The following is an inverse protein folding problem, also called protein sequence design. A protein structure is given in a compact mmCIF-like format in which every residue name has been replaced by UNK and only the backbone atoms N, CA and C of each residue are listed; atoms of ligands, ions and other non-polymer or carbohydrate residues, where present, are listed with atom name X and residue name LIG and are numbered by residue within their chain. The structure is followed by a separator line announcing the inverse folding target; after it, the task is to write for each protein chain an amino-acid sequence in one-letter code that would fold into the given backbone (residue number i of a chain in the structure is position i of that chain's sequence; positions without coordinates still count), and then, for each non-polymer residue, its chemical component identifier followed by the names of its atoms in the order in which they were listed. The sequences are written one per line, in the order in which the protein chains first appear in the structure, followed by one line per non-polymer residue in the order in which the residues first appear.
data_IF_277808921041
#
_entry.id   IF_277808921041
#
_cell.length_a   1.000
_cell.length_b   1.000
_cell.length_c   1.000
_cell.angle_alpha   90.00
_cell.angle_beta   90.00
_cell.angle_gamma   90.00
#
_symmetry.space_group_name_H-M   'P 1'
#
loop_
_entity.id
_entity.type
_entity.pdbx_description
1 polymer ?
#
# COMPACT_ATOMS: atom_id res chain seq x y z
N UNK A 1 28.08 -2.27 30.58
CA UNK A 1 27.26 -1.44 29.36
C UNK A 1 26.06 -1.70 29.36
N UNK A 2 25.34 -1.12 29.28
CA UNK A 2 23.53 -0.92 28.69
C UNK A 2 23.69 -1.03 27.42
N UNK A 3 23.76 -2.52 26.91
CA UNK A 3 23.16 -2.50 25.70
C UNK A 3 21.89 -1.95 24.85
N UNK A 4 22.32 -1.01 23.81
CA UNK A 4 21.40 -0.97 23.29
C UNK A 4 20.75 -1.49 22.75
N UNK A 5 19.46 -2.43 23.40
CA UNK A 5 18.51 -3.18 23.16
C UNK A 5 17.68 -2.83 22.20
N UNK A 6 17.63 -1.37 21.78
CA UNK A 6 16.84 -1.39 20.19
C UNK A 6 17.78 -1.25 19.58
N UNK A 7 19.07 -1.59 19.14
CA UNK A 7 19.85 -2.06 18.09
C UNK A 7 19.81 -3.49 18.00
N UNK A 8 19.39 -4.43 19.06
CA UNK A 8 19.27 -5.77 19.43
C UNK A 8 17.90 -6.44 18.58
N UNK A 9 16.97 -5.62 18.51
CA UNK A 9 15.53 -5.90 18.24
C UNK A 9 15.56 -5.11 16.43
N UNK A 10 16.57 -4.55 16.09
CA UNK A 10 16.64 -4.42 14.66
C UNK A 10 17.07 -5.57 13.59
N UNK A 11 16.44 -5.73 12.59
CA UNK A 11 16.66 -6.77 11.74
C UNK A 11 18.10 -6.40 11.04
N UNK A 12 19.04 -6.81 10.80
CA UNK A 12 19.92 -6.78 9.64
C UNK A 12 19.56 -6.05 8.47
N UNK A 13 20.56 -4.59 8.32
CA UNK A 13 20.33 -3.99 7.27
C UNK A 13 20.89 -4.16 5.96
N UNK A 14 20.04 -4.00 4.89
CA UNK A 14 20.95 -4.58 3.74
C UNK A 14 20.13 -3.81 2.97
N UNK A 15 21.39 -3.09 2.40
CA UNK A 15 20.95 -2.10 1.14
C UNK A 15 20.33 -2.18 0.25
N UNK A 16 19.41 -0.99 -0.76
CA UNK A 16 18.86 -1.38 -1.62
C UNK A 16 19.20 -0.56 -2.96
N UNK A 17 19.01 -0.51 -3.88
CA UNK A 17 18.95 0.27 -5.11
C UNK A 17 17.95 1.13 -4.75
N UNK A 18 17.90 2.71 -4.75
CA UNK A 18 16.16 3.01 -4.93
C UNK A 18 15.42 3.30 -5.84
N UNK A 19 14.16 2.97 -5.35
CA UNK A 19 13.03 2.56 -6.71
C UNK A 19 12.81 4.15 -7.74
N UNK A 20 13.86 4.28 -9.26
CA UNK A 20 13.47 5.55 -9.76
C UNK A 20 12.63 5.64 -9.52
N UNK A 21 11.89 6.91 -9.50
CA UNK A 21 10.21 7.68 -9.33
C UNK A 21 10.11 7.48 -11.03
N UNK A 22 8.41 7.23 -11.06
CA UNK A 22 8.01 7.12 -12.66
C UNK A 22 6.92 8.21 -12.78
N UNK A 23 6.13 7.99 -13.54
CA UNK A 23 5.21 9.47 -13.96
C UNK A 23 4.19 8.19 -14.94
N UNK A 24 2.93 8.38 -14.62
CA UNK A 24 1.60 7.22 -15.09
C UNK A 24 0.81 8.47 -15.71
N UNK A 25 0.50 8.33 -17.26
CA UNK A 25 -0.92 9.11 -17.34
C UNK A 25 -2.22 8.36 -17.10
N UNK A 26 -3.00 8.58 -16.40
CA UNK A 26 -4.51 8.18 -16.42
C UNK A 26 -5.25 8.45 -17.41
N UNK A 27 -6.07 7.65 -17.17
CA UNK A 27 -7.30 7.65 -18.36
C UNK A 27 -8.03 9.34 -18.39
N UNK A 28 -8.11 9.74 -17.30
CA UNK A 28 -8.57 11.05 -17.23
C UNK A 28 -7.61 12.43 -17.78
N UNK A 29 -6.59 12.08 -18.13
CA UNK A 29 -4.77 12.71 -18.79
C UNK A 29 -4.27 13.38 -16.95
N UNK A 30 -4.62 13.42 -16.16
CA UNK A 30 -4.16 13.27 -14.91
C UNK A 30 -2.57 12.62 -14.73
N UNK A 31 -1.72 13.44 -14.41
CA UNK A 31 0.18 12.84 -14.40
C UNK A 31 0.18 12.16 -12.37
N UNK A 32 0.16 10.77 -12.73
CA UNK A 32 0.22 10.45 -11.04
C UNK A 32 2.39 10.13 -11.24
N UNK A 33 2.60 10.31 -10.17
CA UNK A 33 3.81 10.41 -9.76
C UNK A 33 4.38 9.29 -8.59
N UNK A 34 4.58 7.70 -8.94
CA UNK A 34 4.95 7.24 -8.10
C UNK A 34 6.58 7.13 -7.68
N UNK A 35 6.53 7.27 -6.51
CA UNK A 35 7.60 7.15 -5.93
C UNK A 35 8.25 6.49 -4.45
N UNK A 36 9.73 5.91 -3.99
CA UNK A 36 10.12 5.32 -3.05
C UNK A 36 9.84 6.75 -2.18
N UNK A 37 9.25 6.46 -0.45
CA UNK A 37 9.36 7.30 0.80
C UNK A 37 10.48 6.37 1.50
N UNK A 38 10.74 7.58 2.52
CA UNK A 38 11.48 6.58 3.52
C UNK A 38 10.79 6.60 5.00
N UNK A 39 11.56 5.97 5.61
CA UNK A 39 10.62 5.90 7.28
C UNK A 39 10.06 7.35 7.96
N UNK A 40 10.58 8.24 7.65
CA UNK A 40 10.48 9.22 8.28
C UNK A 40 9.45 10.05 7.90
N UNK A 41 9.26 9.54 6.50
CA UNK A 41 7.46 10.07 5.76
C UNK A 41 6.71 9.12 6.38
N UNK A 42 6.80 7.72 7.37
CA UNK A 42 5.47 7.34 7.66
C UNK A 42 4.57 7.87 8.42
N UNK A 43 5.17 8.93 9.68
CA UNK A 43 4.12 9.16 10.29
C UNK A 43 3.38 10.52 9.87
N UNK A 44 3.41 10.85 8.41
CA UNK A 44 2.80 11.96 7.70
C UNK A 44 1.76 10.89 6.83
N UNK A 45 1.42 9.52 6.52
CA UNK A 45 0.86 8.85 5.53
C UNK A 45 0.02 8.10 6.63
N UNK A 46 0.40 7.56 8.13
CA UNK A 46 -0.70 7.11 8.80
C UNK A 46 -2.13 7.16 9.21
N UNK A 47 -2.26 9.03 9.52
CA UNK A 47 -3.50 9.31 9.32
C UNK A 47 -4.13 8.94 8.38
N UNK A 48 -3.75 9.13 7.18
CA UNK A 48 -4.22 8.74 5.67
C UNK A 48 -4.86 7.35 5.58
N UNK A 49 -4.45 6.49 6.31
CA UNK A 49 -4.73 4.67 6.39
C UNK A 49 -5.87 4.36 7.82
N UNK A 50 -5.38 5.33 8.25
CA UNK A 50 -6.39 5.04 10.16
C UNK A 50 -7.64 4.95 9.49
N UNK A 51 -8.19 5.60 8.88
CA UNK A 51 -10.09 5.92 8.78
C UNK A 51 -10.75 4.54 7.60
N UNK A 52 -9.98 4.51 7.25
CA UNK A 52 -9.95 2.72 6.32
C UNK A 52 -10.04 1.72 7.08
N UNK A 53 -9.70 1.72 7.93
CA UNK A 53 -9.71 0.38 9.15
C UNK A 53 -11.25 0.47 9.50
N UNK A 54 -11.74 1.05 9.22
CA UNK A 54 -13.75 0.78 9.64
C UNK A 54 -14.09 0.80 7.85
N UNK A 55 -14.13 0.97 6.86
CA UNK A 55 -14.06 0.68 5.67
C UNK A 55 -14.44 -0.94 5.74
N UNK A 56 -15.51 -1.72 5.63
CA UNK A 56 -15.41 -3.00 5.10
C UNK A 56 -15.53 -3.27 3.56
N UNK A 57 -16.27 -2.49 2.86
CA UNK A 57 -16.84 -2.20 1.33
C UNK A 57 -15.02 -2.79 0.46
N UNK A 58 -15.33 -3.49 -0.25
CA UNK A 58 -13.67 -3.80 -0.62
C UNK A 58 -12.83 -4.23 0.10
N UNK A 59 -12.62 -4.64 1.48
CA UNK A 59 -11.74 -5.29 2.13
C UNK A 59 -11.12 -4.18 2.58
N UNK A 60 -11.11 -2.89 2.71
CA UNK A 60 -10.64 -1.56 3.05
C UNK A 60 -9.98 -1.80 4.67
N UNK A 61 -11.30 -2.06 5.09
CA UNK A 61 -10.73 -2.68 7.22
C UNK A 61 -9.47 -3.68 7.44
N UNK A 62 -9.29 -4.96 6.57
CA UNK A 62 -8.14 -5.69 7.04
C UNK A 62 -7.16 -5.48 5.82
N UNK A 63 -7.28 -4.76 4.98
CA UNK A 63 -6.01 -4.35 4.14
C UNK A 63 -5.30 -3.23 4.71
N UNK A 64 -6.18 -2.27 5.14
CA UNK A 64 -5.67 -0.82 5.88
C UNK A 64 -5.18 -1.18 7.17
N UNK A 65 -6.04 -1.94 7.70
CA UNK A 65 -5.21 -2.55 9.48
C UNK A 65 -4.06 -3.25 8.93
N UNK A 66 -3.70 -4.01 8.46
CA UNK A 66 -2.73 -5.08 7.72
C UNK A 66 -1.25 -4.14 7.23
N UNK A 67 -1.71 -3.06 6.40
CA UNK A 67 -0.67 -2.29 5.57
C UNK A 67 -0.23 -0.70 6.83
N UNK A 68 -1.32 -0.58 8.02
CA UNK A 68 -1.00 0.39 8.57
C UNK A 68 0.04 -0.24 9.98
N UNK A 69 -0.40 -1.47 9.90
CA UNK A 69 0.87 -2.62 10.70
C UNK A 69 1.92 -2.71 9.99
N UNK A 70 2.05 -2.77 9.00
CA UNK A 70 3.40 -2.78 8.22
C UNK A 70 3.87 -1.35 7.89
N UNK A 71 3.35 -0.32 8.09
CA UNK A 71 4.58 0.61 7.91
C UNK A 71 4.69 1.31 9.35
N UNK A 72 4.25 0.83 10.33
CA UNK A 72 4.49 1.01 11.46
C UNK A 72 5.50 -0.16 11.82
N UNK A 73 6.05 -1.00 11.48
CA UNK A 73 6.98 -2.36 11.58
C UNK A 73 8.07 -1.40 10.73
N UNK A 74 7.99 -0.99 9.39
CA UNK A 74 8.82 0.05 8.62
C UNK A 74 9.71 1.13 9.48
N UNK A 75 8.98 1.97 10.05
CA UNK A 75 9.21 3.55 10.60
C UNK A 75 9.74 2.33 11.65
N UNK A 76 9.46 1.32 12.69
CA UNK A 76 10.38 1.01 13.82
C UNK A 76 10.99 0.16 13.38
N UNK A 77 11.40 0.02 12.44
CA UNK A 77 12.59 -1.27 12.15
C UNK A 77 12.53 -2.62 12.33
N UNK A 78 11.14 -2.97 12.79
CA UNK A 78 10.62 -4.28 12.20
C UNK A 78 10.28 -5.02 11.55
N UNK A 79 10.61 -4.92 10.42
CA UNK A 79 10.59 -5.80 9.13
C UNK A 79 11.99 -5.33 8.17
N UNK A 80 12.48 -6.48 7.85
CA UNK A 80 14.14 -6.06 7.21
C UNK A 80 13.44 -6.16 5.54
N UNK A 81 14.10 -5.26 4.92
CA UNK A 81 14.48 -5.26 3.67
C UNK A 81 13.04 -5.38 3.04
N UNK A 82 11.91 -4.36 3.79
CA UNK A 82 10.39 -3.56 3.42
C UNK A 82 11.22 -2.31 2.59
N UNK A 83 10.34 -1.76 1.38
CA UNK A 83 10.12 -0.50 1.14
C UNK A 83 8.58 0.07 1.00
N UNK A 84 8.34 1.14 0.48
CA UNK A 84 7.31 1.95 0.64
C UNK A 84 7.41 3.15 -0.87
N UNK A 85 6.45 2.82 -1.68
CA UNK A 85 6.11 3.44 -2.59
C UNK A 85 4.92 4.27 -2.63
N UNK A 86 4.88 5.22 -2.66
CA UNK A 86 3.05 5.97 -2.83
C UNK A 86 3.41 6.67 -4.34
N UNK A 87 1.88 6.69 -4.48
CA UNK A 87 1.33 7.69 -5.57
C UNK A 87 0.90 8.65 -5.25
N UNK A 88 1.40 9.81 -6.62
CA UNK A 88 0.76 11.14 -5.76
C UNK A 88 -0.12 11.49 -7.04
N UNK A 89 -0.89 12.07 -7.00
CA UNK A 89 -1.58 13.16 -8.13
C UNK A 89 -1.42 14.48 -7.42
N UNK A 90 -0.80 15.50 -8.30
CA UNK A 90 -0.99 16.60 -7.78
C UNK A 90 -0.41 17.20 -6.38
N UNK A 91 0.24 16.48 -5.48
CA UNK A 91 1.00 16.16 -4.67
C UNK A 91 -0.47 15.10 -3.61
N UNK A 92 -1.11 15.22 -3.67
CA UNK A 92 -2.10 14.08 -2.87
C UNK A 92 -1.99 12.69 -2.74
N UNK A 93 -2.07 11.88 -1.99
CA UNK A 93 -1.58 10.76 -1.78
C UNK A 93 -2.73 9.78 -2.52
N UNK A 94 -2.78 9.12 -3.48
CA UNK A 94 -3.55 8.18 -3.98
C UNK A 94 -3.40 7.02 -4.03
N UNK A 95 -2.24 6.73 -3.74
CA UNK A 95 -2.36 4.50 -3.33
C UNK A 95 -0.80 5.03 -2.41
N UNK A 96 -0.45 3.74 -1.95
CA UNK A 96 0.58 3.61 -0.91
C UNK A 96 0.64 1.53 -1.58
N UNK A 97 1.74 1.49 -1.60
CA UNK A 97 2.44 0.10 -2.14
C UNK A 97 3.29 -0.54 -1.19
N UNK A 98 3.67 -1.81 -0.98
CA UNK A 98 4.97 -1.98 -0.11
C UNK A 98 4.77 -3.61 -0.64
N UNK A 99 6.66 -3.88 -0.04
CA UNK A 99 6.38 -4.98 -0.38
C UNK A 99 8.07 -5.62 0.32
N UNK A 100 9.60 -6.79 0.59
CA UNK A 100 10.11 -6.73 0.84
C UNK A 100 10.75 -7.75 0.01
N UNK A 101 12.11 -7.85 -0.29
CA UNK A 101 12.97 -8.76 -0.11
C UNK A 101 13.01 -9.87 0.86
N UNK A 102 12.98 -11.15 -0.05
CA UNK A 102 12.94 -12.08 0.86
C UNK A 102 14.28 -12.87 0.68
N UNK A 103 15.09 -12.57 0.03
CA UNK A 103 15.95 -13.17 -1.23
C UNK A 103 16.50 -12.07 -1.69
N UNK A 104 17.85 -12.50 -2.35
CA UNK A 104 18.70 -11.54 -3.72
C UNK A 104 17.63 -12.49 -5.08
N UNK A 105 16.51 -13.10 -5.44
CA UNK A 105 15.88 -14.38 -6.14
C UNK A 105 14.65 -14.06 -5.87
N UNK A 106 14.37 -13.87 -4.58
CA UNK A 106 12.87 -13.54 -4.63
C UNK A 106 12.21 -12.64 -3.66
N UNK A 107 11.19 -11.56 -4.15
CA UNK A 107 10.35 -10.42 -3.28
C UNK A 107 9.06 -11.15 -2.74
N UNK A 108 8.64 -10.88 -2.07
CA UNK A 108 7.43 -10.98 -1.04
C UNK A 108 6.83 -9.12 -1.38
N UNK A 109 5.42 -9.36 -2.26
CA UNK A 109 4.59 -8.31 -2.19
C UNK A 109 3.69 -8.31 -0.77
N UNK A 110 3.80 -6.87 -0.40
CA UNK A 110 2.95 -7.03 0.55
C UNK A 110 1.67 -6.06 0.13
N UNK A 111 0.82 -5.08 0.83
CA UNK A 111 -0.27 -4.38 0.02
C UNK A 111 -0.41 -3.56 -0.96
N UNK A 112 -0.82 -3.17 -1.54
CA UNK A 112 -1.89 -2.14 -2.53
C UNK A 112 -2.90 -1.61 -2.14
N UNK A 113 -2.82 -0.44 -1.24
CA UNK A 113 -4.20 0.10 -1.05
C UNK A 113 -4.49 1.89 -1.75
N UNK A 114 -5.65 1.52 -2.52
CA UNK A 114 -5.68 2.94 -3.17
C UNK A 114 -6.77 3.87 -2.36
N UNK A 115 -5.79 5.21 -2.14
CA UNK A 115 -6.97 5.99 -2.03
C UNK A 115 -7.59 7.25 -2.88
N UNK A 116 -7.34 6.88 -4.17
CA UNK A 116 -8.24 7.54 -4.91
C UNK A 116 -9.08 6.31 -5.45
N UNK A 117 -10.33 6.53 -6.15
CA UNK A 117 -11.04 5.25 -6.67
C UNK A 117 -11.27 5.44 -8.18
N UNK A 118 -11.24 4.85 -9.13
CA UNK A 118 -11.15 4.65 -10.43
C UNK A 118 -10.01 4.75 -10.91
N UNK A 119 -10.04 4.76 -12.27
CA UNK A 119 -8.47 4.79 -12.98
C UNK A 119 -7.67 4.55 -12.89
N UNK A 120 -8.02 2.80 -12.14
CA UNK A 120 -7.01 1.96 -11.62
C UNK A 120 -5.93 2.17 -11.34
N UNK A 121 -5.57 3.26 -10.29
CA UNK A 121 -4.64 3.64 -9.49
C UNK A 121 -4.02 2.67 -9.06
N UNK A 122 -4.46 1.98 -8.21
CA UNK A 122 -3.80 1.00 -7.70
C UNK A 122 -3.25 -0.14 -8.10
N UNK A 123 -3.70 -0.73 -9.54
CA UNK A 123 -3.28 -1.48 -10.69
C UNK A 123 -2.10 -0.73 -10.77
N UNK A 124 -1.48 0.30 -11.59
CA UNK A 124 -0.69 1.35 -11.72
C UNK A 124 0.74 1.64 -10.52
N UNK A 125 0.16 1.49 -9.04
CA UNK A 125 1.19 0.86 -8.35
C UNK A 125 1.45 -0.24 -8.02
N UNK A 126 1.10 -0.81 -8.26
CA UNK A 126 1.32 -2.49 -8.00
C UNK A 126 1.87 -2.67 -8.99
N UNK A 127 1.90 -1.83 -10.27
CA UNK A 127 2.94 -2.87 -11.55
C UNK A 127 4.11 -1.63 -11.01
N UNK A 128 4.40 -0.86 -10.53
CA UNK A 128 5.64 0.10 -10.30
C UNK A 128 6.02 -0.76 -9.14
N UNK A 129 5.49 -1.34 -8.56
CA UNK A 129 5.94 -2.16 -7.26
C UNK A 129 6.68 -3.92 -8.00
N UNK A 130 6.21 -4.47 -8.80
CA UNK A 130 6.55 -5.55 -9.46
C UNK A 130 7.55 -5.30 -10.56
N UNK A 131 7.66 -3.77 -11.24
CA UNK A 131 8.57 -3.58 -11.56
C UNK A 131 10.60 -3.82 -11.17
N UNK A 132 9.70 -2.68 -9.76
CA UNK A 132 11.15 -2.30 -8.55
C UNK A 132 11.73 -3.71 -8.34
N UNK A 133 10.35 -4.73 -8.07
CA UNK A 133 11.33 -6.28 -7.57
C UNK A 133 11.81 -6.99 -8.77
N UNK A 134 11.57 -7.08 -9.90
CA UNK A 134 11.76 -7.68 -11.59
C UNK A 134 13.28 -6.92 -12.04
N UNK A 135 12.60 -5.45 -12.20
CA UNK A 135 14.11 -4.77 -13.40
C UNK A 135 14.82 -4.10 -12.51
N UNK A 136 14.53 -3.54 -11.20
CA UNK A 136 15.87 -2.47 -10.37
C UNK A 136 16.39 -3.64 -9.23
N UNK A 137 15.53 -4.66 -8.79
CA UNK A 137 16.31 -5.61 -7.77
C UNK A 137 16.38 -6.42 -8.37
N UNK A 138 16.61 -7.22 -9.63
CA UNK A 138 16.46 -8.59 -10.02
C UNK A 138 16.12 -9.78 -9.56
N UNK A 139 15.25 -9.32 -9.68
CA UNK A 139 14.76 -10.79 -8.67
C UNK A 139 13.93 -11.82 -9.57
N UNK A 140 13.65 -12.79 -9.52
CA UNK A 140 13.20 -13.91 -10.54
C UNK A 140 11.71 -14.27 -10.30
N UNK A 141 11.22 -14.25 -9.15
CA UNK A 141 10.35 -14.05 -8.93
C UNK A 141 9.60 -13.15 -7.83
N UNK A 142 8.21 -13.08 -7.73
CA UNK A 142 7.86 -11.95 -6.37
C UNK A 142 6.48 -13.12 -6.04
N UNK A 143 6.44 -13.59 -5.00
CA UNK A 143 5.38 -13.80 -4.20
C UNK A 143 4.16 -13.18 -4.31
N UNK A 144 3.02 -13.26 -4.13
CA UNK A 144 1.68 -12.56 -3.95
C UNK A 144 0.65 -13.12 -3.71
N UNK A 145 -0.16 -12.72 -2.76
CA UNK A 145 -1.54 -13.29 -2.32
C UNK A 145 -2.56 -11.70 -2.73
N UNK A 146 -3.71 -12.36 -2.38
CA UNK A 146 -4.62 -11.08 -2.62
C UNK A 146 -5.81 -11.61 -1.10
N UNK A 147 -5.93 -10.65 -0.43
CA UNK A 147 -7.67 -10.40 0.68
C UNK A 147 -8.28 -10.15 -0.06
N UNK A 148 -8.78 -9.23 -1.14
CA UNK A 148 -10.03 -8.67 -1.52
C UNK A 148 -10.42 -9.08 -3.12
N UNK A 149 -11.97 -9.50 -3.37
CA UNK A 149 -11.94 -9.98 -4.95
C UNK A 149 -11.19 -9.63 -5.73
N UNK A 150 -11.34 -8.17 -5.34
CA UNK A 150 -10.61 -7.17 -6.78
C UNK A 150 -9.25 -7.19 -6.70
N UNK A 151 -8.52 -7.43 -5.86
CA UNK A 151 -7.10 -7.88 -5.76
C UNK A 151 -6.92 -9.36 -6.38
N UNK A 152 -7.63 -9.85 -6.51
CA UNK A 152 -7.37 -11.18 -6.52
C UNK A 152 -7.87 -11.44 -8.33
N UNK A 153 -8.67 -10.60 -8.87
CA UNK A 153 -9.05 -10.40 -9.93
C UNK A 153 -7.99 -9.68 -10.72
N UNK A 154 -7.41 -8.67 -10.36
CA UNK A 154 -6.27 -7.86 -11.11
C UNK A 154 -4.97 -8.52 -11.11
N UNK A 155 -4.54 -9.21 -10.13
CA UNK A 155 -3.83 -9.73 -9.98
C UNK A 155 -3.30 -11.32 -10.42
N UNK A 156 -4.05 -12.06 -9.73
CA UNK A 156 -3.66 -13.52 -9.86
C UNK A 156 -4.60 -13.61 -11.14
N UNK A 157 -5.58 -13.29 -11.68
CA UNK A 157 -6.28 -13.29 -12.90
C UNK A 157 -5.73 -13.14 -14.14
N UNK A 158 -5.67 -11.35 -14.09
CA UNK A 158 -4.84 -10.23 -15.31
C UNK A 158 -3.32 -10.94 -15.57
N UNK A 159 -2.48 -10.85 -14.18
CA UNK A 159 -1.51 -11.37 -15.11
C UNK A 159 -0.95 -13.07 -15.28
N UNK A 160 -2.30 -13.95 -14.93
CA UNK A 160 -2.09 -15.51 -14.92
C UNK A 160 -1.01 -16.26 -14.03
N UNK A 161 -0.88 -15.23 -12.82
CA UNK A 161 0.56 -15.89 -11.96
C UNK A 161 0.24 -17.46 -11.85
N UNK A 162 1.66 -17.73 -11.28
CA UNK A 162 1.21 -19.10 -11.09
C UNK A 162 1.33 -19.67 -10.05
N UNK A 163 1.26 -21.43 -9.27
CA UNK A 163 1.00 -21.65 -8.11
C UNK A 163 1.57 -21.65 -7.40
N UNK A 164 2.26 -21.51 -6.26
CA UNK A 164 3.16 -21.79 -5.19
C UNK A 164 2.47 -22.08 -4.24
N UNK A 165 1.71 -23.02 -4.21
CA UNK A 165 0.72 -23.48 -3.10
C UNK A 165 1.34 -23.79 -1.82
N UNK A 166 2.33 -24.49 -1.66
CA UNK A 166 3.31 -25.07 -0.82
C UNK A 166 4.03 -24.13 -0.22
N UNK A 167 4.09 -22.63 -0.60
CA UNK A 167 4.54 -22.00 0.15
C UNK A 167 4.08 -20.65 0.86
N UNK A 168 3.98 -20.56 1.95
CA UNK A 168 2.98 -19.98 2.67
C UNK A 168 3.55 -18.51 2.50
N UNK A 169 2.22 -17.47 2.19
CA UNK A 169 2.70 -16.05 2.05
C UNK A 169 2.27 -15.25 3.58
N UNK A 170 3.40 -14.49 4.05
CA UNK A 170 3.22 -13.99 5.04
C UNK A 170 2.12 -13.15 5.95
N UNK A 171 1.36 -12.73 4.96
CA UNK A 171 0.17 -11.69 5.11
C UNK A 171 -0.81 -12.58 4.95
N UNK A 172 -1.01 -14.08 4.81
CA UNK A 172 -1.56 -14.69 5.22
C UNK A 172 -2.90 -14.67 3.41
N UNK A 173 -4.27 -15.12 3.43
CA UNK A 173 -5.14 -15.11 2.68
C UNK A 173 -5.04 -16.44 1.65
N UNK A 174 -5.47 -16.34 0.50
CA UNK A 174 -5.18 -17.22 -0.36
C UNK A 174 -3.90 -18.15 -0.32
N UNK A 175 -3.67 -19.12 -1.02
CA UNK A 175 -2.41 -19.74 -1.33
C UNK A 175 -1.67 -18.97 -2.16
N UNK A 176 -0.03 -18.88 -1.97
CA UNK A 176 0.64 -17.84 -2.59
C UNK A 176 0.50 -18.25 -3.95
N UNK A 177 0.66 -17.31 -4.44
CA UNK A 177 0.77 -17.10 -6.49
C UNK A 177 1.96 -16.60 -6.45
N UNK A 178 2.64 -16.26 -7.81
CA UNK A 178 4.09 -16.04 -7.65
C UNK A 178 3.88 -15.16 -9.42
N UNK A 179 4.50 -13.99 -9.12
CA UNK A 179 4.96 -13.20 -10.50
C UNK A 179 5.83 -13.91 -11.19
N UNK A 180 6.42 -14.63 -11.99
CA UNK A 180 7.92 -14.68 -12.45
C UNK A 180 8.25 -13.58 -13.42
N UNK A 181 9.23 -13.43 -13.71
CA UNK A 181 9.86 -12.63 -14.69
C UNK A 181 9.41 -12.87 -16.07
N UNK A 182 9.18 -14.20 -16.61
CA UNK A 182 7.90 -14.41 -18.40
C UNK A 182 6.91 -13.81 -18.00
N UNK A 183 6.36 -14.03 -16.78
CA UNK A 183 4.92 -13.31 -16.67
C UNK A 183 4.74 -11.85 -16.78
N UNK A 184 5.93 -11.33 -16.11
CA UNK A 184 6.22 -9.94 -16.44
C UNK A 184 6.37 -9.46 -17.74
N UNK A 185 7.16 -9.70 -17.83
CA UNK A 185 7.80 -9.59 -19.38
C UNK A 185 6.56 -9.83 -20.44
N UNK A 186 5.43 -10.66 -20.74
CA UNK A 186 4.33 -10.66 -21.27
C UNK A 186 3.14 -9.27 -20.56
N UNK A 187 3.35 -9.28 -19.30
CA UNK A 187 2.72 -7.99 -19.34
C UNK A 187 3.01 -6.67 -19.66
N UNK A 188 4.65 -6.44 -20.02
CA UNK A 188 5.20 -5.66 -19.70
C UNK A 188 4.52 -4.21 -20.81
N UNK A 189 3.86 -5.08 -21.80
CA UNK A 189 3.42 -3.98 -22.89
C UNK A 189 2.38 -3.24 -22.66
N UNK A 190 1.02 -4.03 -21.67
CA UNK A 190 0.06 -3.88 -21.41
C UNK A 190 -0.52 -3.53 -20.11
N UNK A 191 0.07 -3.69 -18.82
CA UNK A 191 -0.08 -3.54 -17.76
C UNK A 191 1.22 -2.08 -17.22
N UNK A 192 2.26 -2.67 -17.15
CA UNK A 192 3.38 -2.01 -16.81
C UNK A 192 4.04 -0.46 -18.01
N UNK A 193 2.91 0.03 -17.24
CA UNK A 193 2.75 2.04 -18.42
C UNK A 193 3.33 2.49 -17.44
N UNK A 194 3.72 3.87 -17.90
CA UNK A 194 4.45 5.05 -17.35
C UNK A 194 5.92 5.37 -18.05
N UNK A 195 6.00 6.37 -17.92
CA UNK A 195 7.51 7.03 -18.23
C UNK A 195 8.46 7.53 -17.28
N UNK A 196 10.03 7.57 -18.05
CA UNK A 196 11.02 8.04 -16.83
C UNK A 196 11.95 8.66 -18.00
N UNK A 197 12.47 9.68 -17.62
CA UNK A 197 12.64 9.94 -16.21
C UNK A 197 11.43 10.97 -16.01
N UNK A 198 10.79 11.27 -14.68
CA UNK A 198 9.93 12.10 -14.16
C UNK A 198 10.04 13.49 -14.65
N UNK A 199 9.20 14.38 -15.37
CA UNK A 199 9.10 15.92 -15.64
C UNK A 199 9.23 16.37 -14.18
N UNK A 200 10.59 17.46 -14.34
CA UNK A 200 11.12 18.03 -13.12
C UNK A 200 10.09 18.74 -12.36
N UNK A 201 9.16 19.72 -12.41
CA UNK A 201 8.12 20.14 -11.96
C UNK A 201 7.04 19.22 -11.29
N UNK A 202 6.59 18.18 -12.11
CA UNK A 202 5.96 16.97 -11.52
C UNK A 202 6.56 16.55 -10.18
N UNK A 203 7.92 16.35 -9.91
CA UNK A 203 8.79 15.76 -9.07
C UNK A 203 8.68 16.40 -8.28
N UNK A 204 9.52 17.84 -8.38
CA UNK A 204 8.97 18.68 -7.16
C UNK A 204 7.99 18.81 -6.75
N UNK A 205 6.76 18.64 -7.14
CA UNK A 205 5.22 18.92 -6.51
C UNK A 205 5.19 17.79 -5.71
N UNK A 206 5.61 16.92 -5.97
CA UNK A 206 5.26 15.18 -5.27
C UNK A 206 6.20 15.26 -4.00
N UNK A 207 7.68 15.97 -3.97
CA UNK A 207 8.53 15.87 -3.25
C UNK A 207 8.41 16.62 -2.60
N UNK A 208 7.55 18.13 -2.30
CA UNK A 208 7.11 18.95 -1.33
C UNK A 208 6.27 18.64 -0.58
N UNK A 209 5.73 17.60 -0.73
CA UNK A 209 4.82 17.35 0.56
C UNK A 209 3.73 16.15 0.15
N UNK A 210 3.27 15.24 0.79
CA UNK A 210 2.31 14.12 0.73
C UNK A 210 1.37 14.61 1.11
N UNK A 211 0.31 15.38 0.32
CA UNK A 211 -1.42 15.61 1.06
C UNK A 211 -2.12 14.89 1.23
N UNK A 212 -3.00 15.29 1.84
CA UNK A 212 -4.28 14.49 2.01
C UNK A 212 -5.17 13.85 0.92
N UNK A 213 -5.37 12.85 0.71
CA UNK A 213 -6.32 12.34 -0.22
C UNK A 213 -7.73 13.22 -0.30
N UNK A 214 -8.02 13.54 -1.64
CA UNK A 214 -9.47 14.74 -1.85
C UNK A 214 -10.66 13.56 -1.40
N UNK A 215 -10.38 12.66 -1.81
CA UNK A 215 -11.85 11.67 -1.64
C UNK A 215 -11.64 10.48 -1.26
N UNK A 216 -11.08 9.79 0.11
CA UNK A 216 -10.70 8.70 0.49
C UNK A 216 -12.46 7.68 0.35
N UNK A 217 -12.05 7.00 0.38
CA UNK A 217 -13.17 5.67 0.92
C UNK A 217 -13.49 6.03 2.33
N UNK A 218 -14.99 6.23 2.04
CA UNK A 218 -15.43 6.32 3.67
C UNK A 218 -16.54 5.33 4.19
N UNK A 219 -16.45 4.93 5.38
CA UNK A 219 -17.52 4.19 5.46
C UNK A 219 -18.58 4.26 5.41
N UNK A 220 -19.49 3.52 5.40
CA UNK A 220 -21.05 3.84 5.03
C UNK A 220 -21.91 4.04 6.38
N UNK A 221 -22.54 4.77 5.39
CA UNK A 221 -23.25 5.40 7.06
C UNK A 221 -24.30 4.70 7.43
N UNK A 222 -23.70 4.51 8.90
CA UNK A 222 -24.22 3.80 10.19
C UNK A 222 -25.25 4.30 10.57
N UNK A 223 -26.50 4.30 9.30
CA UNK A 223 -28.09 4.55 10.00
C UNK A 223 -28.27 4.00 11.28
N UNK A 224 -27.66 2.75 11.80
CA UNK A 224 -27.72 1.99 13.09
C UNK A 224 -26.95 2.33 14.18
N UNK A 225 -25.95 2.97 14.03
CA UNK A 225 -25.09 3.88 15.09
C UNK A 225 -25.71 4.31 16.10
N UNK A 226 -26.67 5.16 15.87
CA UNK A 226 -27.93 5.59 16.92
C UNK A 226 -28.56 4.02 17.73
N UNK A 227 -29.01 3.40 17.39
CA UNK A 227 -29.94 2.00 17.34
C UNK A 227 -29.32 1.34 18.20
N UNK A 228 -27.84 0.90 17.54
CA UNK A 228 -27.05 -0.01 18.71
C UNK A 228 -26.25 0.91 19.89
N UNK A 229 -26.19 2.44 19.94
CA UNK A 229 -26.20 3.20 21.17
C UNK A 229 -27.09 3.31 22.13
N UNK A 230 -27.84 3.29 21.98
CA UNK A 230 -29.02 3.36 22.62
C UNK A 230 -29.76 1.78 24.13
N UNK A 231 -28.85 0.61 23.46
CA UNK A 231 -29.04 -0.53 23.50
C UNK A 231 -27.73 -0.45 24.58
N UNK A 232 -26.54 0.27 24.39
CA UNK A 232 -25.22 0.04 25.15
C UNK A 232 -25.35 0.35 26.29
N UNK A 233 -25.76 -0.58 27.18
CA UNK A 233 -25.64 -0.14 28.90
C UNK A 233 -24.53 0.55 29.73
N UNK A 234 -23.72 0.61 28.89
CA UNK A 234 -22.39 1.74 29.26
C UNK A 234 -22.13 3.34 28.85
N UNK A 235 -23.42 3.28 28.25
CA UNK A 235 -23.50 4.59 27.99
C UNK A 235 -21.95 5.13 26.85
N UNK A 236 -21.24 4.15 26.52
CA UNK A 236 -19.96 4.45 25.45
C UNK A 236 -20.07 5.24 24.70
N UNK A 237 -21.14 4.83 23.57
CA UNK A 237 -21.18 5.23 22.25
C UNK A 237 -21.79 6.67 22.22
N UNK A 238 -22.89 6.97 23.54
CA UNK A 238 -23.44 8.23 23.56
C UNK A 238 -22.24 9.13 23.93
N UNK A 239 -21.10 9.09 24.22
CA UNK A 239 -20.07 9.72 25.03
C UNK A 239 -19.13 10.43 23.75
N UNK A 240 -19.25 9.01 23.03
CA UNK A 240 -18.48 9.17 21.64
C UNK A 240 -19.11 10.46 20.58
N UNK A 241 -20.30 10.24 20.43
CA UNK A 241 -21.52 10.42 19.46
C UNK A 241 -21.73 12.08 20.14
N UNK A 242 -21.48 12.70 21.63
CA UNK A 242 -21.02 13.97 22.21
C UNK A 242 -19.71 14.77 22.00
N UNK A 243 -18.78 13.86 21.81
CA UNK A 243 -17.58 14.02 21.79
C UNK A 243 -17.17 14.52 19.88
N UNK A 244 -17.68 13.68 19.38
CA UNK A 244 -17.95 14.12 17.89
C UNK A 244 -18.71 15.56 17.34
N UNK A 245 -19.95 15.38 18.22
CA UNK A 245 -20.88 16.41 18.14
C UNK A 245 -20.14 18.24 18.65
N UNK A 246 -19.46 17.87 19.65
CA UNK A 246 -18.71 19.03 20.54
C UNK A 246 -17.30 19.45 19.49
N UNK A 247 -16.90 18.67 18.59
CA UNK A 247 -15.53 18.77 17.88
C UNK A 247 -16.50 19.24 16.19
N UNK A 248 -17.13 18.95 15.83
CA UNK A 248 -18.33 19.62 14.84
C UNK A 248 -18.63 21.00 14.66
N UNK A 249 -18.22 22.03 16.03
CA UNK A 249 -18.58 23.18 16.22
C UNK A 249 -17.36 23.95 15.97
#
# INVERSE_FOLDING_TARGET
MAVDLEKLLRPVDNPAPPFPPKVVTLANGEKMVIRQIGRDDIPTILPFVEPLIHVERDYYDIVAARLYAELLGYYRHRVQDEYVLVAQINGELAAIVNGRRVDPKVGMSYHTLSLKRGMRVGAHAFAAKMEYHIDILKQDEVLIVAESPIGFRRWMIEYKLEKRFHIQHELGGVPSFSLTRELFERARGSLIVGSRPVPKPLLEKAMAAILPPADPPKPPFDTLAATRAAYDSTGTALRIQRRKQEKGK
#
